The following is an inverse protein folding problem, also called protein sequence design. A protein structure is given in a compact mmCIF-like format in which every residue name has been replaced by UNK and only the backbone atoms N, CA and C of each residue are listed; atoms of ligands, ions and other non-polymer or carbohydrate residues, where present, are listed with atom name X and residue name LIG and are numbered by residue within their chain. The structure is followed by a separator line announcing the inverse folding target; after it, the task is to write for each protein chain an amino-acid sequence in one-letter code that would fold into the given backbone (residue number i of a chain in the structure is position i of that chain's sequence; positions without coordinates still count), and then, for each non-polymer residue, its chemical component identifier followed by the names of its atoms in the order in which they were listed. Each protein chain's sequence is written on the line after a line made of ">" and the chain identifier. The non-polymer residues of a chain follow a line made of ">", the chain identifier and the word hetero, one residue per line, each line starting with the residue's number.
data_IF_635452231522
#
_entry.id   IF_635452231522
#
_cell.length_a   1.000
_cell.length_b   1.000
_cell.length_c   1.000
_cell.angle_alpha   90.00
_cell.angle_beta   90.00
_cell.angle_gamma   90.00
#
_symmetry.space_group_name_H-M   'P 1'
#
loop_
_entity.id
_entity.type
_entity.pdbx_description
1 polymer ?
#
# COMPACT_ATOMS: atom_id res chain seq x y z
N UNK A 1 -2.71 -11.16 -8.36
CA UNK A 1 -3.61 -11.52 -8.50
C UNK A 1 -4.37 -11.00 -10.31
N UNK A 2 -4.98 -11.91 -10.77
CA UNK A 2 -5.09 -11.24 -12.17
C UNK A 2 -6.70 -11.77 -12.32
N UNK A 3 -7.15 -10.63 -13.09
CA UNK A 3 -9.20 -11.38 -14.04
C UNK A 3 -8.41 -12.40 -15.23
N UNK A 4 -9.51 -13.25 -15.14
CA UNK A 4 -9.05 -13.84 -16.49
C UNK A 4 -10.46 -12.92 -17.28
N UNK A 5 -9.81 -12.54 -18.57
CA UNK A 5 -10.64 -11.79 -18.92
C UNK A 5 -12.00 -12.44 -19.76
N UNK A 6 -12.57 -13.83 -19.78
CA UNK A 6 -13.43 -14.12 -20.49
C UNK A 6 -14.51 -14.74 -19.23
N UNK A 7 -14.10 -14.97 -18.21
CA UNK A 7 -14.92 -15.63 -17.22
C UNK A 7 -15.28 -14.55 -15.78
N UNK A 8 -13.73 -13.47 -15.87
CA UNK A 8 -13.63 -12.63 -14.34
C UNK A 8 -12.92 -13.45 -13.37
N UNK A 9 -13.08 -14.54 -13.78
CA UNK A 9 -12.07 -15.14 -12.35
C UNK A 9 -11.02 -14.35 -11.53
N UNK A 10 -11.42 -14.59 -10.15
CA UNK A 10 -9.58 -14.37 -9.75
C UNK A 10 -8.87 -15.32 -9.47
N UNK A 11 -7.85 -15.04 -10.50
CA UNK A 11 -6.80 -16.16 -10.78
C UNK A 11 -5.49 -15.80 -10.04
N UNK A 12 -4.35 -16.76 -9.33
CA UNK A 12 -3.48 -16.19 -9.04
C UNK A 12 -2.53 -15.37 -10.02
N UNK A 13 -2.62 -16.85 -11.49
CA UNK A 13 -2.66 -16.44 -12.61
C UNK A 13 -2.92 -16.76 -14.00
N UNK A 14 -3.16 -16.79 -15.14
CA UNK A 14 -3.63 -17.25 -16.15
C UNK A 14 -2.98 -18.05 -16.40
N UNK A 15 -3.35 -19.19 -16.21
CA UNK A 15 -2.45 -20.80 -16.49
C UNK A 15 -3.49 -20.96 -18.23
N UNK A 16 -2.16 -21.82 -18.74
CA UNK A 16 -2.92 -22.39 -19.93
C UNK A 16 -4.04 -23.46 -19.66
N UNK A 17 -4.14 -24.19 -18.47
CA UNK A 17 -4.95 -24.94 -18.01
C UNK A 17 -6.38 -24.44 -17.88
N UNK A 18 -6.46 -23.51 -16.83
CA UNK A 18 -7.64 -23.00 -17.17
C UNK A 18 -8.22 -22.48 -18.20
N UNK A 19 -7.36 -22.24 -19.22
CA UNK A 19 -8.03 -21.58 -20.48
C UNK A 19 -8.39 -22.97 -21.36
N UNK A 20 -7.93 -23.74 -21.75
CA UNK A 20 -8.25 -24.96 -21.91
C UNK A 20 -9.50 -25.91 -21.80
N UNK A 21 -9.46 -26.07 -19.69
CA UNK A 21 -10.57 -26.83 -19.27
C UNK A 21 -11.72 -25.82 -19.30
N UNK A 22 -11.89 -24.39 -19.35
CA UNK A 22 -12.78 -23.75 -19.11
C UNK A 22 -13.28 -23.04 -20.30
N UNK A 23 -12.59 -23.18 -21.42
CA UNK A 23 -12.55 -21.99 -22.79
C UNK A 23 -12.92 -22.61 -23.58
N UNK A 24 -12.00 -24.31 -23.37
CA UNK A 24 -11.80 -25.13 -24.77
C UNK A 24 -10.30 -24.46 -25.80
N UNK A 25 -9.65 -23.25 -25.08
CA UNK A 25 -9.18 -22.17 -26.14
C UNK A 25 -7.48 -22.28 -25.52
N UNK A 26 -6.69 -22.12 -25.98
CA UNK A 26 -5.04 -21.55 -26.04
C UNK A 26 -4.98 -20.52 -25.36
N UNK A 27 -4.08 -20.13 -24.08
CA UNK A 27 -3.98 -19.21 -23.60
C UNK A 27 -3.22 -18.43 -24.91
N UNK A 28 -2.78 -18.28 -26.02
CA UNK A 28 -2.18 -17.02 -26.94
C UNK A 28 -3.44 -16.71 -27.18
N UNK A 29 -4.52 -17.79 -28.00
CA UNK A 29 -5.48 -17.20 -28.77
C UNK A 29 -7.11 -16.56 -27.62
N UNK A 30 -6.47 -17.14 -26.35
CA UNK A 30 -7.60 -15.83 -25.11
C UNK A 30 -6.76 -14.50 -25.32
N UNK A 31 -5.53 -14.44 -25.66
CA UNK A 31 -5.00 -13.00 -25.21
C UNK A 31 -5.17 -12.31 -26.35
N UNK A 32 -5.22 -12.86 -27.84
CA UNK A 32 -5.06 -12.02 -28.92
C UNK A 32 -6.84 -11.67 -28.83
N UNK A 33 -7.58 -12.20 -28.76
CA UNK A 33 -9.03 -11.76 -29.23
C UNK A 33 -9.59 -11.07 -27.65
N UNK A 34 -9.73 -11.54 -26.53
CA UNK A 34 -10.04 -10.45 -24.87
C UNK A 34 -8.47 -10.05 -24.49
N UNK A 35 -7.44 -9.74 -25.02
CA UNK A 35 -6.46 -8.51 -24.00
C UNK A 35 -5.91 -9.47 -23.32
N UNK A 36 -4.59 -8.65 -23.07
CA UNK A 36 -3.84 -9.56 -21.75
C UNK A 36 -5.06 -9.41 -20.25
N UNK A 37 -4.60 -10.17 -19.36
CA UNK A 37 -5.30 -10.22 -17.98
C UNK A 37 -5.06 -8.92 -16.98
N UNK A 38 -5.73 -8.09 -16.56
CA UNK A 38 -6.01 -7.07 -15.96
C UNK A 38 -5.62 -7.63 -14.61
N UNK A 39 -3.89 -7.17 -14.72
CA UNK A 39 -3.55 -7.14 -13.11
C UNK A 39 -4.20 -6.69 -12.05
N UNK A 40 -4.64 -6.82 -11.02
CA UNK A 40 -5.41 -6.61 -9.85
C UNK A 40 -4.10 -5.84 -8.79
N UNK A 41 -3.85 -4.75 -8.84
CA UNK A 41 -3.36 -4.20 -7.93
C UNK A 41 -4.14 -3.73 -7.08
N UNK A 42 -3.95 -4.93 -5.46
CA UNK A 42 -4.78 -4.37 -4.68
C UNK A 42 -4.38 -3.40 -3.90
N UNK A 43 -4.57 -2.16 -4.78
CA UNK A 43 -4.56 -0.61 -3.79
C UNK A 43 -5.00 -1.04 -2.67
N UNK A 44 -4.12 -1.63 -1.30
CA UNK A 44 -4.75 -0.87 -0.01
C UNK A 44 -5.11 -0.03 -0.03
N UNK A 45 -6.72 0.56 -0.29
CA UNK A 45 -6.63 1.55 -0.31
C UNK A 45 -6.41 2.03 1.36
N UNK A 46 -5.63 2.61 1.51
CA UNK A 46 -5.36 3.60 2.87
C UNK A 46 -6.65 4.47 3.17
N UNK A 47 -7.59 4.15 3.19
CA UNK A 47 -8.34 4.84 3.97
C UNK A 47 -7.78 5.59 6.10
N UNK A 48 -6.80 5.21 6.23
CA UNK A 48 -5.87 5.38 6.55
C UNK A 48 -6.15 7.11 6.67
N UNK A 49 -6.60 7.66 7.02
CA UNK A 49 -6.32 9.22 6.68
C UNK A 49 -5.16 9.29 7.87
N UNK A 50 -4.39 10.23 7.31
CA UNK A 50 -3.18 10.35 8.30
C UNK A 50 -3.13 11.06 9.61
N UNK A 51 -3.93 10.39 10.80
CA UNK A 51 -3.93 11.48 11.76
C UNK A 51 -2.43 11.92 12.23
N UNK A 52 -2.66 13.45 11.51
CA UNK A 52 -1.46 14.23 12.46
C UNK A 52 -1.23 13.36 14.04
N UNK A 53 -0.32 13.20 14.17
CA UNK A 53 -0.27 12.72 15.37
C UNK A 53 -0.16 13.77 16.64
N UNK A 54 -1.50 14.04 17.37
CA UNK A 54 -1.75 14.93 17.98
C UNK A 54 -1.02 14.98 19.27
N UNK A 55 -0.10 15.86 19.59
CA UNK A 55 0.43 15.57 20.73
C UNK A 55 0.16 16.39 21.96
N UNK A 56 0.02 15.73 22.92
CA UNK A 56 -0.47 16.43 24.06
C UNK A 56 -0.20 17.81 24.52
N UNK A 57 -0.95 18.34 25.38
CA UNK A 57 -0.60 19.73 25.31
C UNK A 57 0.81 19.41 26.85
N UNK A 58 0.75 18.62 27.24
CA UNK A 58 1.80 18.43 28.35
C UNK A 58 3.26 17.78 27.89
N UNK A 59 3.12 17.32 26.85
CA UNK A 59 4.68 16.61 25.91
C UNK A 59 4.60 18.20 25.32
N UNK A 60 3.82 18.75 24.49
CA UNK A 60 4.74 20.24 23.94
C UNK A 60 4.85 21.08 24.64
N UNK A 61 4.75 21.49 25.69
CA UNK A 61 5.25 22.24 27.33
C UNK A 61 6.87 21.34 27.21
N UNK A 62 6.47 20.28 27.75
CA UNK A 62 7.70 19.33 28.35
C UNK A 62 8.96 19.62 27.51
N UNK A 63 8.31 19.61 25.82
CA UNK A 63 9.70 19.70 24.54
C UNK A 63 10.41 21.08 24.30
N UNK A 64 9.03 22.37 25.18
CA UNK A 64 9.08 23.88 24.75
C UNK A 64 10.53 23.71 26.37
N UNK A 65 9.79 23.58 27.38
CA UNK A 65 11.13 23.59 28.26
C UNK A 65 12.28 23.33 28.19
N UNK A 66 12.56 22.13 27.58
CA UNK A 66 13.62 21.29 26.99
C UNK A 66 14.50 21.86 26.62
N UNK A 67 13.64 22.37 25.14
CA UNK A 67 14.21 23.15 23.88
C UNK A 67 14.82 24.53 24.62
N UNK A 68 14.40 25.45 25.77
CA UNK A 68 14.65 26.79 26.26
C UNK A 68 15.84 26.19 27.31
N UNK A 69 15.83 25.22 27.74
CA UNK A 69 17.34 25.01 28.61
C UNK A 69 18.46 24.81 27.77
N UNK A 70 18.07 24.10 26.92
CA UNK A 70 19.29 23.75 25.60
C UNK A 70 19.75 24.91 25.12
N UNK A 71 18.64 26.04 24.49
CA UNK A 71 19.12 27.08 24.30
C UNK A 71 19.83 27.97 25.49
N UNK A 72 19.54 27.96 26.48
CA UNK A 72 19.69 28.67 27.08
C UNK A 72 20.88 29.29 27.78
N UNK A 73 21.57 30.71 27.34
CA UNK A 73 23.25 30.78 26.84
C UNK A 73 23.89 30.65 28.60
N UNK A 74 23.00 30.29 29.54
CA UNK A 74 23.21 30.39 30.82
C UNK A 74 23.59 28.79 31.46
N UNK A 75 24.25 28.10 30.76
CA UNK A 75 23.92 26.44 31.07
C UNK A 75 25.39 26.76 31.54
N UNK A 76 25.63 26.49 32.84
CA UNK A 76 26.57 25.52 33.53
C UNK A 76 26.43 24.25 33.45
N UNK A 77 27.15 23.43 32.41
CA UNK A 77 27.44 21.93 32.10
C UNK A 77 28.28 21.95 33.67
N UNK A 78 27.80 21.02 34.44
CA UNK A 78 28.51 20.23 35.62
C UNK A 78 29.07 19.33 35.03
N UNK A 79 30.41 19.19 34.55
CA UNK A 79 31.05 18.17 34.05
C UNK A 79 31.48 17.63 35.62
#
# INVERSE_FOLDING_TARGET
>A
MVTCPICNELLQELTSVHCMTRHGMTKASVIEKYGKPKRLFLTFASNHAIQTPTISPRDFLNSQLLTDRLLSKTRKFHV
#
